data_IF_537082691315
#
_entry.id   IF_537082691315
#
_cell.length_a   1.000
_cell.length_b   1.000
_cell.length_c   1.000
_cell.angle_alpha   90.00
_cell.angle_beta   90.00
_cell.angle_gamma   90.00
#
_symmetry.space_group_name_H-M   'P 1'
#
loop_
_entity.id
_entity.type
_entity.pdbx_description
1 polymer ?
#
# COMPACT_ATOMS: atom_id res chain seq x y z
N UNK A 1 -5.08 -33.70 -10.10
CA UNK A 1 -5.98 -33.62 -8.54
C UNK A 1 -5.77 -32.17 -8.11
N UNK A 2 -6.90 -31.64 -8.02
CA UNK A 2 -7.18 -30.00 -7.92
C UNK A 2 -6.67 -29.96 -6.42
N UNK A 3 -5.41 -30.07 -5.80
CA UNK A 3 -5.58 -29.39 -4.85
C UNK A 3 -6.31 -28.28 -4.01
N UNK A 4 -7.27 -28.77 -3.38
CA UNK A 4 -7.88 -27.52 -2.26
C UNK A 4 -7.03 -27.32 -1.52
N UNK A 5 -7.06 -25.54 -1.98
CA UNK A 5 -5.69 -24.94 -1.17
C UNK A 5 -6.58 -24.12 -0.45
N UNK A 6 -6.16 -24.38 1.26
CA UNK A 6 -6.80 -23.45 2.02
C UNK A 6 -7.03 -22.29 2.06
N UNK A 7 -6.87 -21.49 0.86
CA UNK A 7 -7.26 -20.08 0.85
C UNK A 7 -8.52 -19.71 -0.07
N UNK A 8 -8.98 -20.91 -1.34
CA UNK A 8 -10.23 -20.86 -1.76
C UNK A 8 -11.08 -20.17 -1.35
N UNK A 9 -11.81 -20.10 -0.15
CA UNK A 9 -12.80 -20.17 0.00
C UNK A 9 -13.42 -18.65 0.86
N UNK A 10 -12.37 -17.59 0.28
CA UNK A 10 -12.86 -16.23 0.55
C UNK A 10 -13.57 -15.92 0.00
N UNK A 11 -13.87 -15.82 -1.10
CA UNK A 11 -14.60 -15.18 -2.20
C UNK A 11 -16.20 -15.39 -2.15
N UNK A 12 -16.22 -16.77 -1.81
CA UNK A 12 -17.77 -17.19 -2.46
C UNK A 12 -18.83 -17.02 -1.54
N UNK A 13 -19.00 -16.28 -0.19
CA UNK A 13 -19.88 -15.95 0.85
C UNK A 13 -19.88 -14.83 1.55
N UNK A 14 -20.80 -13.57 0.89
CA UNK A 14 -21.31 -12.85 1.45
C UNK A 14 -21.59 -12.61 2.81
N UNK A 15 -22.57 -13.78 3.25
CA UNK A 15 -23.39 -13.77 4.29
C UNK A 15 -22.67 -14.33 5.22
N UNK A 16 -21.62 -14.93 5.30
CA UNK A 16 -20.68 -15.93 6.40
C UNK A 16 -20.45 -14.23 7.29
N UNK A 17 -20.58 -14.98 9.13
CA UNK A 17 -19.89 -13.78 9.47
C UNK A 17 -18.48 -13.59 9.73
N UNK A 18 -17.78 -12.50 9.83
CA UNK A 18 -16.14 -12.71 9.84
C UNK A 18 -15.84 -13.43 11.17
N UNK A 19 -14.42 -14.07 11.01
CA UNK A 19 -14.12 -14.90 11.85
C UNK A 19 -13.27 -13.73 12.93
N UNK A 20 -13.16 -14.36 14.02
CA UNK A 20 -13.03 -13.65 15.43
C UNK A 20 -11.39 -12.78 15.12
N UNK A 21 -10.42 -13.65 14.05
CA UNK A 21 -9.53 -13.07 13.89
C UNK A 21 -9.79 -12.20 12.54
N UNK A 22 -10.46 -11.99 11.57
CA UNK A 22 -10.94 -11.04 10.91
C UNK A 22 -11.43 -9.93 11.14
N UNK A 23 -12.40 -10.17 12.34
CA UNK A 23 -13.32 -8.47 13.28
C UNK A 23 -11.80 -8.13 13.93
N UNK A 24 -10.93 -8.73 14.59
CA UNK A 24 -9.52 -7.68 14.93
C UNK A 24 -9.25 -7.31 14.12
N UNK A 25 -8.44 -7.98 12.71
CA UNK A 25 -8.10 -7.14 11.85
C UNK A 25 -8.34 -5.95 11.11
N UNK A 26 -10.32 -6.32 11.08
CA UNK A 26 -10.77 -5.21 11.15
C UNK A 26 -11.02 -3.77 11.67
N UNK A 27 -10.58 -4.06 13.08
CA UNK A 27 -11.22 -3.10 14.43
C UNK A 27 -9.50 -2.76 14.64
N UNK A 28 -8.52 -3.11 14.35
CA UNK A 28 -7.03 -2.20 14.09
C UNK A 28 -6.85 -1.76 13.17
N UNK A 29 -7.72 -2.04 11.60
CA UNK A 29 -7.72 -1.15 10.30
C UNK A 29 -8.64 0.25 10.80
N UNK A 30 -9.82 -0.06 11.08
CA UNK A 30 -10.85 1.00 11.63
C UNK A 30 -10.48 1.85 13.10
N UNK A 31 -9.76 1.90 13.60
CA UNK A 31 -9.42 2.72 14.70
C UNK A 31 -9.74 4.18 14.45
N UNK A 32 -10.45 4.95 14.85
CA UNK A 32 -10.82 6.07 15.01
C UNK A 32 -9.70 7.16 15.42
N UNK A 33 -9.20 6.90 15.74
CA UNK A 33 -7.61 7.79 16.65
C UNK A 33 -6.59 7.07 15.14
N UNK A 34 -6.44 7.89 14.74
CA UNK A 34 -5.36 7.38 13.73
C UNK A 34 -3.53 6.68 14.35
N UNK A 35 -3.33 7.67 15.39
CA UNK A 35 -2.27 6.86 16.39
C UNK A 35 -2.47 5.61 16.87
N UNK A 36 -3.65 5.75 17.04
CA UNK A 36 -3.64 3.82 17.28
C UNK A 36 -3.91 2.90 16.20
N UNK A 37 -4.05 2.99 15.33
CA UNK A 37 -4.45 2.37 13.89
C UNK A 37 -2.83 1.82 13.86
N UNK A 38 -2.84 0.53 13.58
CA UNK A 38 -1.50 -0.03 13.35
C UNK A 38 -1.15 0.11 11.44
N UNK A 39 -0.14 0.55 11.60
CA UNK A 39 0.72 0.18 9.92
C UNK A 39 0.92 -0.70 9.66
N UNK A 40 0.65 -1.22 7.77
CA UNK A 40 0.58 -2.41 7.18
C UNK A 40 1.10 -2.89 7.53
N UNK A 41 2.39 -3.08 7.60
CA UNK A 41 3.69 -3.88 8.45
C UNK A 41 3.01 -4.66 9.40
N UNK A 42 2.63 -4.69 10.26
CA UNK A 42 2.02 -4.85 11.49
C UNK A 42 1.04 -5.80 11.32
N UNK A 43 0.02 -5.36 10.23
CA UNK A 43 -1.54 -5.95 9.76
C UNK A 43 -0.84 -6.86 9.14
N UNK A 44 0.05 -7.21 8.08
CA UNK A 44 0.58 -8.47 7.45
C UNK A 44 0.93 -9.61 8.20
N UNK A 45 1.20 -8.98 9.35
CA UNK A 45 1.84 -9.99 10.37
C UNK A 45 0.57 -10.71 10.78
N UNK A 46 -0.74 -10.42 10.63
CA UNK A 46 -2.46 -11.37 11.29
C UNK A 46 -2.57 -12.88 11.03
N UNK A 47 -2.61 -13.27 11.60
CA UNK A 47 -2.75 -15.08 11.83
C UNK A 47 -4.17 -15.26 10.00
N UNK A 48 -4.71 -14.10 9.43
CA UNK A 48 -5.69 -14.03 8.14
C UNK A 48 -4.53 -14.37 7.05
N UNK A 49 -3.83 -13.59 6.98
CA UNK A 49 -2.55 -13.98 5.56
C UNK A 49 -1.43 -15.13 5.55
N UNK A 50 -1.41 -15.85 7.21
CA UNK A 50 -0.30 -16.91 6.93
C UNK A 50 -0.41 -18.01 6.16
N UNK A 51 -1.81 -18.26 5.35
CA UNK A 51 -1.90 -19.18 3.94
C UNK A 51 -1.33 -18.53 3.20
N UNK A 52 -1.23 -17.18 2.50
CA UNK A 52 -0.60 -16.74 1.38
C UNK A 52 0.98 -15.88 1.73
N UNK A 53 0.96 -15.61 3.08
CA UNK A 53 2.12 -14.69 3.59
C UNK A 53 3.57 -14.86 2.85
N UNK A 54 4.62 -14.12 2.17
CA UNK A 54 5.62 -14.67 1.83
C UNK A 54 6.93 -13.11 2.54
N UNK A 55 7.47 -13.77 3.54
CA UNK A 55 7.91 -12.80 4.36
C UNK A 55 9.34 -12.30 3.15
N UNK A 56 9.87 -12.31 2.04
CA UNK A 56 10.77 -12.12 1.03
C UNK A 56 9.62 -11.04 0.24
N UNK A 57 8.95 -11.35 -0.24
CA UNK A 57 8.16 -10.09 -0.87
C UNK A 57 7.32 -9.03 0.03
N UNK A 58 7.96 -9.01 1.39
CA UNK A 58 7.53 -7.88 2.32
C UNK A 58 8.08 -7.21 2.38
N UNK A 59 9.27 -6.28 1.23
CA UNK A 59 10.56 -6.11 2.23
C UNK A 59 9.87 -4.55 1.68
N UNK A 60 10.57 -3.64 2.81
CA UNK A 60 10.18 -2.24 2.40
C UNK A 60 11.04 -1.50 1.12
N UNK A 61 10.36 -0.40 0.36
CA UNK A 61 11.05 0.08 -0.48
C UNK A 61 12.98 1.02 -0.32
N UNK A 62 13.54 0.48 -0.95
CA UNK A 62 14.80 0.40 -0.70
C UNK A 62 15.29 2.27 -0.92
N UNK A 63 14.27 3.00 -1.01
CA UNK A 63 14.36 4.46 -1.73
C UNK A 63 13.23 4.96 -0.68
N UNK A 64 13.02 6.06 -0.48
CA UNK A 64 12.11 6.80 -0.35
C UNK A 64 11.76 7.89 -1.62
N UNK A 65 10.34 7.92 -2.64
CA UNK A 65 10.50 8.78 -3.41
C UNK A 65 10.37 9.99 -3.33
N UNK A 66 11.31 11.22 -3.43
CA UNK A 66 10.92 12.53 -3.79
C UNK A 66 10.23 12.77 -4.81
N UNK A 67 9.16 13.51 -4.66
CA UNK A 67 8.66 14.73 -6.14
C UNK A 67 9.37 15.94 -5.96
N UNK A 68 9.77 16.65 -6.84
CA UNK A 68 10.04 17.62 -6.79
C UNK A 68 9.10 18.72 -6.53
N UNK A 69 8.11 18.61 -6.67
CA UNK A 69 6.77 19.36 -6.97
C UNK A 69 6.33 19.36 -5.46
N UNK A 70 6.83 18.23 -4.43
CA UNK A 70 6.81 18.43 -2.88
C UNK A 70 7.33 19.22 -2.32
N UNK A 71 8.70 19.98 -3.04
CA UNK A 71 9.28 20.49 -1.97
C UNK A 71 8.80 21.93 -2.26
N UNK A 72 8.96 22.99 -0.94
CA UNK A 72 8.69 24.34 -0.77
C UNK A 72 8.94 25.10 -1.74
N UNK A 73 8.16 25.95 -1.75
CA UNK A 73 8.44 26.71 -3.23
C UNK A 73 8.22 26.74 -4.56
N UNK A 74 7.57 25.64 -4.82
CA UNK A 74 7.65 24.94 -5.89
C UNK A 74 6.28 25.19 -6.72
N UNK A 75 5.32 25.68 -5.74
CA UNK A 75 3.94 26.02 -6.64
C UNK A 75 3.92 27.45 -6.55
N UNK A 76 3.95 28.31 -7.60
CA UNK A 76 3.66 29.54 -7.05
C UNK A 76 2.24 30.10 -7.21
N UNK A 77 1.94 30.44 -5.81
CA UNK A 77 0.81 30.68 -5.72
C UNK A 77 0.14 31.70 -6.37
N UNK A 78 0.95 33.16 -6.75
CA UNK A 78 0.33 34.10 -7.15
C UNK A 78 0.42 34.01 -8.44
N UNK A 79 0.90 33.06 -9.34
CA UNK A 79 0.47 32.97 -10.58
C UNK A 79 -0.42 31.66 -11.21
N UNK A 80 -0.68 30.98 -9.71
CA UNK A 80 -1.38 29.51 -9.84
C UNK A 80 -0.72 28.91 -10.96
N UNK A 81 0.41 28.61 -11.06
CA UNK A 81 1.28 27.47 -11.80
C UNK A 81 1.98 26.94 -11.25
N UNK A 82 2.19 25.76 -11.94
CA UNK A 82 2.80 24.67 -10.94
C UNK A 82 4.68 24.77 -11.94
N UNK A 83 5.93 24.92 -10.72
CA UNK A 83 6.93 24.90 -11.75
C UNK A 83 7.11 23.50 -12.77
N UNK A 84 6.38 22.21 -12.65
CA UNK A 84 6.71 21.42 -13.34
C UNK A 84 5.58 20.98 -13.92
N UNK A 85 5.64 21.14 -15.33
CA UNK A 85 4.86 20.48 -16.42
C UNK A 85 4.20 18.91 -16.14
N UNK A 86 3.16 18.37 -16.80
CA UNK A 86 2.41 17.38 -16.70
C UNK A 86 3.57 16.47 -17.49
N UNK A 87 3.86 16.53 -18.50
CA UNK A 87 5.05 15.94 -18.96
C UNK A 87 6.33 15.75 -18.51
N UNK A 88 6.82 16.65 -17.50
CA UNK A 88 7.84 16.57 -16.50
C UNK A 88 7.76 15.50 -15.58
N UNK A 89 6.61 15.64 -14.89
CA UNK A 89 6.33 14.99 -14.11
C UNK A 89 6.41 13.26 -14.69
N UNK A 90 5.59 13.21 -15.94
CA UNK A 90 5.08 11.57 -16.26
C UNK A 90 7.08 11.33 -16.81
N UNK A 91 7.65 12.19 -17.74
CA UNK A 91 9.09 11.63 -17.62
C UNK A 91 10.18 11.36 -16.46
N UNK A 92 9.68 12.04 -15.55
CA UNK A 92 10.54 11.97 -13.80
C UNK A 92 9.83 10.87 -13.04
N UNK A 93 8.40 10.15 -13.68
CA UNK A 93 8.40 8.78 -12.68
C UNK A 93 9.57 7.76 -13.50
N UNK A 94 8.87 7.95 -14.92
CA UNK A 94 9.59 6.85 -15.94
C UNK A 94 11.13 6.27 -15.41
N UNK A 95 11.79 7.61 -15.14
CA UNK A 95 13.32 7.37 -14.40
C UNK A 95 13.29 6.71 -13.37
N UNK A 96 12.39 7.39 -12.53
CA UNK A 96 12.06 6.39 -10.97
C UNK A 96 12.36 5.08 -11.08
N UNK A 97 11.00 4.68 -11.99
CA UNK A 97 10.74 3.41 -12.16
C UNK A 97 11.68 2.77 -12.71
N UNK A 98 12.75 3.27 -13.93
CA UNK A 98 14.02 2.28 -14.22
C UNK A 98 15.03 2.49 -13.02
N UNK A 99 14.86 3.62 -12.70
CA UNK A 99 16.37 3.39 -11.63
C UNK A 99 16.32 2.33 -10.18
N UNK A 100 14.67 2.39 -10.26
CA UNK A 100 14.44 1.44 -9.10
C UNK A 100 14.32 -0.21 -9.32
N UNK A 101 14.89 -0.13 -10.42
CA UNK A 101 14.40 -1.92 -11.48
C UNK A 101 13.43 -2.58 -11.23
N UNK A 102 12.43 -1.56 -11.26
CA UNK A 102 11.16 -2.25 -10.93
C UNK A 102 10.21 -2.47 -12.09
N UNK A 103 11.17 -2.22 -13.25
CA UNK A 103 10.72 -3.01 -15.11
C UNK A 103 12.27 -3.33 -15.15
#
# INVERSE_FOLDING_TARGET
>A
MSEDHPCNNYLENFENPLSDEEEVLLQEMLRFNPTLRKSAAELISSPVFDCVRDPLLEAPASAQIFLEIDEPDKYDYEKNIDSVSIERYTTLMEDLFKAAKLF
#
